data_IF_843164002370
#
_entry.id   IF_843164002370
#
_cell.length_a   1.000
_cell.length_b   1.000
_cell.length_c   1.000
_cell.angle_alpha   90.00
_cell.angle_beta   90.00
_cell.angle_gamma   90.00
#
_symmetry.space_group_name_H-M   'P 1'
#
loop_
_entity.id
_entity.type
_entity.pdbx_description
1 polymer ?
#
# COMPACT_ATOMS: atom_id res chain seq x y z
N UNK A 1 -40.19 -11.05 -22.29
CA UNK A 1 -39.36 -9.95 -22.32
C UNK A 1 -39.65 -8.51 -21.53
N UNK A 2 -41.22 -8.27 -21.88
CA UNK A 2 -41.60 -7.22 -20.92
C UNK A 2 -41.44 -7.99 -19.31
N UNK A 3 -41.16 -9.06 -19.04
CA UNK A 3 -41.08 -9.60 -17.55
C UNK A 3 -39.51 -9.46 -17.38
N UNK A 4 -38.84 -9.35 -18.31
CA UNK A 4 -37.76 -9.07 -17.98
C UNK A 4 -37.07 -7.59 -18.08
N UNK A 5 -37.68 -6.56 -18.70
CA UNK A 5 -37.53 -5.40 -17.98
C UNK A 5 -37.97 -4.88 -16.50
N UNK A 6 -39.42 -5.68 -15.63
CA UNK A 6 -39.60 -5.76 -14.33
C UNK A 6 -38.87 -6.16 -13.96
N UNK A 7 -37.59 -6.80 -14.18
CA UNK A 7 -36.78 -7.13 -12.99
C UNK A 7 -35.67 -5.96 -12.92
N UNK A 8 -35.37 -5.03 -13.70
CA UNK A 8 -34.18 -4.10 -13.83
C UNK A 8 -34.92 -2.47 -12.59
N UNK A 9 -34.26 -2.76 -11.84
CA UNK A 9 -34.38 -2.10 -10.37
C UNK A 9 -34.06 -0.20 -10.77
N UNK A 10 -32.82 -0.25 -11.21
CA UNK A 10 -32.37 1.26 -11.57
C UNK A 10 -34.08 1.97 -13.04
N UNK A 11 -34.70 2.52 -12.34
CA UNK A 11 -35.66 3.47 -13.39
C UNK A 11 -35.20 3.93 -14.29
N UNK A 12 -34.04 4.71 -14.21
CA UNK A 12 -33.54 4.97 -15.57
C UNK A 12 -32.66 4.29 -16.77
N UNK A 13 -31.81 3.00 -16.36
CA UNK A 13 -31.57 2.07 -16.71
C UNK A 13 -32.79 1.24 -17.93
N UNK A 14 -34.40 0.88 -16.71
CA UNK A 14 -34.86 0.28 -17.42
C UNK A 14 -35.69 1.49 -18.68
N UNK A 15 -35.62 2.18 -18.35
CA UNK A 15 -36.45 3.22 -19.48
C UNK A 15 -35.61 3.11 -20.68
N UNK A 16 -34.33 3.53 -20.53
CA UNK A 16 -33.38 3.35 -21.57
C UNK A 16 -33.06 1.77 -22.37
N UNK A 17 -32.87 1.00 -21.85
CA UNK A 17 -33.57 -0.32 -22.41
C UNK A 17 -34.38 -0.78 -22.92
N UNK A 18 -35.79 -0.55 -22.36
CA UNK A 18 -36.80 -0.22 -22.67
C UNK A 18 -36.63 0.42 -24.71
N UNK A 19 -36.07 1.74 -24.42
CA UNK A 19 -36.46 2.61 -25.28
C UNK A 19 -35.57 2.18 -26.37
N UNK A 20 -34.73 1.36 -26.01
CA UNK A 20 -33.39 0.85 -27.15
C UNK A 20 -34.50 -0.44 -28.18
N UNK A 21 -35.22 -1.20 -26.72
CA UNK A 21 -35.75 -2.55 -27.48
C UNK A 21 -37.30 -1.89 -28.37
N UNK A 22 -37.64 -0.56 -28.01
CA UNK A 22 -38.82 -0.47 -29.14
C UNK A 22 -38.20 0.10 -30.17
N UNK A 23 -37.13 0.81 -30.27
CA UNK A 23 -36.21 1.27 -31.48
C UNK A 23 -36.15 0.13 -32.43
N UNK A 24 -35.68 -1.23 -31.66
CA UNK A 24 -35.02 -2.27 -32.72
C UNK A 24 -36.37 -2.86 -33.57
N UNK A 25 -37.50 -3.12 -32.72
CA UNK A 25 -39.14 -3.26 -33.01
C UNK A 25 -39.46 -2.62 -34.45
N UNK A 26 -39.18 -0.98 -34.24
CA UNK A 26 -39.95 -0.46 -35.24
C UNK A 26 -39.13 -0.68 -36.63
N UNK A 27 -37.76 -0.69 -36.47
CA UNK A 27 -37.21 -0.51 -37.28
C UNK A 27 -36.94 -1.73 -37.98
N UNK A 28 -37.64 -3.13 -37.27
CA UNK A 28 -37.63 -4.39 -38.07
C UNK A 28 -38.91 -3.88 -39.04
N UNK A 29 -40.11 -3.56 -38.24
CA UNK A 29 -41.15 -3.68 -38.98
C UNK A 29 -41.01 -2.59 -39.79
N UNK A 30 -40.40 -1.70 -40.21
CA UNK A 30 -40.45 -0.59 -41.48
C UNK A 30 -39.58 -1.37 -42.33
N UNK A 31 -38.70 -2.15 -42.34
CA UNK A 31 -38.28 -2.83 -43.35
C UNK A 31 -38.67 -3.93 -43.97
N UNK A 32 -39.87 -4.94 -42.70
CA UNK A 32 -40.56 -5.31 -43.41
C UNK A 32 -41.67 -5.15 -44.39
N UNK A 33 -41.88 -4.21 -43.96
CA UNK A 33 -43.12 -2.98 -44.58
C UNK A 33 -42.40 -2.71 -46.29
N UNK A 34 -41.52 -2.08 -45.92
CA UNK A 34 -40.59 -2.08 -47.41
C UNK A 34 -40.14 -3.14 -48.31
N UNK A 35 -39.93 -4.34 -47.70
CA UNK A 35 -40.15 -5.59 -48.07
C UNK A 35 -41.32 -6.27 -49.34
N UNK A 36 -42.26 -5.89 -47.98
CA UNK A 36 -43.56 -6.19 -48.73
C UNK A 36 -44.36 -5.29 -49.86
N UNK A 37 -43.89 -4.28 -49.48
CA UNK A 37 -44.69 -2.85 -50.23
C UNK A 37 -44.31 -2.08 -51.80
N UNK A 38 -42.90 -2.49 -52.11
CA UNK A 38 -41.60 -2.59 -53.33
C UNK A 38 -42.59 -1.23 -53.81
N UNK A 39 -41.89 -0.03 -52.95
CA UNK A 39 -42.54 1.28 -53.27
C UNK A 39 -42.10 1.74 -55.03
N UNK A 40 -42.37 1.93 -55.89
CA UNK A 40 -41.65 2.31 -57.53
C UNK A 40 -40.82 3.61 -57.30
N UNK A 41 -41.17 4.49 -56.27
CA UNK A 41 -40.92 5.89 -55.91
C UNK A 41 -39.42 6.29 -55.54
N UNK A 42 -38.41 6.88 -56.04
CA UNK A 42 -37.18 7.05 -55.99
C UNK A 42 -36.84 7.57 -54.50
N UNK A 43 -37.73 8.27 -54.02
CA UNK A 43 -37.42 9.39 -52.85
C UNK A 43 -37.83 8.57 -51.86
N UNK A 44 -39.24 7.87 -51.73
CA UNK A 44 -39.44 7.34 -50.54
C UNK A 44 -38.27 5.77 -50.10
N UNK A 45 -37.72 5.08 -50.98
CA UNK A 45 -36.85 3.85 -51.06
C UNK A 45 -35.45 4.63 -50.36
N UNK A 46 -34.82 5.94 -50.44
CA UNK A 46 -34.25 7.03 -49.89
C UNK A 46 -34.34 7.62 -48.62
N UNK A 47 -35.87 7.53 -48.34
CA UNK A 47 -36.02 8.26 -46.52
C UNK A 47 -35.80 6.50 -45.90
N UNK A 48 -37.11 5.85 -46.12
CA UNK A 48 -36.52 4.24 -45.66
C UNK A 48 -35.31 3.64 -45.72
N UNK A 49 -34.45 3.35 -46.15
CA UNK A 49 -32.52 3.82 -46.16
C UNK A 49 -32.33 5.11 -45.08
N UNK A 50 -32.33 5.77 -45.35
CA UNK A 50 -31.70 6.80 -44.11
C UNK A 50 -32.15 6.56 -42.95
N UNK A 51 -33.63 6.88 -43.17
CA UNK A 51 -34.01 6.31 -41.09
C UNK A 51 -33.62 4.61 -40.89
N UNK A 52 -33.27 3.46 -41.44
CA UNK A 52 -32.81 2.75 -41.23
C UNK A 52 -31.58 2.51 -40.82
N UNK A 53 -30.64 3.40 -41.55
CA UNK A 53 -28.85 3.73 -41.02
C UNK A 53 -28.61 3.95 -40.12
N UNK A 54 -29.59 5.69 -39.85
CA UNK A 54 -29.87 6.34 -38.12
C UNK A 54 -30.06 5.77 -37.00
N UNK A 55 -30.96 4.69 -37.64
CA UNK A 55 -31.55 3.68 -36.81
C UNK A 55 -30.39 2.42 -36.43
N UNK A 56 -29.74 1.94 -36.61
CA UNK A 56 -28.55 1.26 -36.76
C UNK A 56 -27.53 1.33 -36.17
N UNK A 57 -26.85 2.95 -36.77
CA UNK A 57 -25.63 3.57 -36.21
C UNK A 57 -25.75 4.27 -34.82
N UNK A 58 -27.06 4.53 -33.91
CA UNK A 58 -27.24 4.94 -32.56
C UNK A 58 -27.11 4.02 -31.96
N UNK A 59 -28.18 2.91 -31.89
CA UNK A 59 -27.68 1.42 -31.46
C UNK A 59 -26.29 0.54 -31.49
N UNK A 60 -25.47 0.70 -32.40
CA UNK A 60 -24.38 0.25 -32.39
C UNK A 60 -22.98 0.59 -32.01
N UNK A 61 -23.41 2.46 -31.93
CA UNK A 61 -22.34 3.54 -31.03
C UNK A 61 -22.81 3.35 -29.10
N UNK A 62 -23.78 2.87 -28.88
CA UNK A 62 -24.29 3.48 -27.83
C UNK A 62 -23.80 2.06 -27.01
N UNK A 63 -24.38 0.59 -27.85
CA UNK A 63 -24.02 -0.53 -27.70
C UNK A 63 -22.50 -0.81 -27.48
N UNK A 64 -21.71 0.20 -28.70
CA UNK A 64 -20.03 -0.34 -28.19
C UNK A 64 -19.65 0.87 -26.97
N UNK A 65 -20.41 1.30 -26.81
CA UNK A 65 -19.74 2.75 -25.57
C UNK A 65 -20.24 2.29 -24.32
N UNK A 66 -21.42 1.24 -24.41
CA UNK A 66 -22.05 0.86 -22.88
C UNK A 66 -21.19 -0.23 -22.62
N UNK A 67 -20.85 -1.48 -23.58
CA UNK A 67 -19.92 -2.62 -23.65
C UNK A 67 -18.91 -2.25 -23.08
N UNK A 68 -17.90 -1.24 -23.79
CA UNK A 68 -16.56 -0.01 -22.97
C UNK A 68 -16.78 0.33 -22.25
N UNK A 69 -17.86 0.97 -21.52
CA UNK A 69 -18.01 1.28 -20.04
C UNK A 69 -18.42 0.44 -19.12
N UNK A 70 -18.52 -0.73 -19.63
CA UNK A 70 -19.60 -2.10 -18.82
C UNK A 70 -18.25 -2.79 -18.33
N UNK A 71 -17.33 -3.29 -19.43
CA UNK A 71 -15.97 -3.76 -19.04
C UNK A 71 -15.20 -3.13 -17.96
N UNK A 72 -15.14 -1.44 -18.24
CA UNK A 72 -14.07 -1.38 -17.43
C UNK A 72 -14.63 -0.24 -16.01
N UNK A 73 -15.77 -1.48 -15.77
CA UNK A 73 -16.41 -0.47 -14.58
C UNK A 73 -16.66 -2.10 -13.47
N UNK A 74 -16.42 -2.65 -13.89
CA UNK A 74 -16.00 -3.25 -12.21
C UNK A 74 -14.50 -2.73 -12.09
N UNK A 75 -15.13 -1.54 -10.72
CA UNK A 75 -13.76 -0.66 -10.41
C UNK A 75 -12.87 -1.64 -9.91
N UNK A 76 -11.53 -1.54 -10.02
CA UNK A 76 -10.17 -1.68 -9.32
C UNK A 76 -10.48 -1.54 -8.47
N UNK A 77 -11.47 -0.92 -7.30
CA UNK A 77 -11.25 -0.60 -5.95
C UNK A 77 -12.60 -2.14 -5.41
N UNK A 78 -13.78 -2.53 -6.63
CA UNK A 78 -14.32 -3.54 -6.32
C UNK A 78 -13.80 -4.52 -6.14
N UNK A 79 -12.93 -4.77 -6.81
CA UNK A 79 -11.61 -6.01 -6.97
C UNK A 79 -10.72 -5.90 -6.00
N UNK A 80 -10.24 -5.03 -5.38
CA UNK A 80 -9.66 -4.50 -4.03
C UNK A 80 -10.22 -4.77 -3.24
N UNK A 81 -11.27 -4.47 -2.88
CA UNK A 81 -12.14 -4.57 -1.72
C UNK A 81 -12.54 -6.15 -1.79
N UNK A 82 -12.93 -7.13 -2.81
CA UNK A 82 -12.82 -8.39 -2.57
C UNK A 82 -11.36 -9.09 -1.99
N UNK A 83 -10.31 -8.55 -2.40
CA UNK A 83 -8.72 -8.91 -2.18
C UNK A 83 -8.79 -8.79 -0.75
N UNK A 84 -9.23 -7.37 -0.01
CA UNK A 84 -9.01 -7.18 0.93
C UNK A 84 -9.44 -7.88 2.06
N UNK A 85 -11.28 -8.50 2.04
CA UNK A 85 -11.77 -9.41 2.33
C UNK A 85 -11.91 -10.82 2.56
N UNK A 86 -10.36 -11.44 2.23
CA UNK A 86 -10.06 -12.68 2.25
C UNK A 86 -9.02 -13.55 2.97
N UNK A 87 -9.11 -12.11 4.06
CA UNK A 87 -8.12 -12.71 5.19
C UNK A 87 -8.77 -12.07 6.46
N UNK A 88 -9.58 -11.11 6.39
CA UNK A 88 -10.26 -10.49 8.16
C UNK A 88 -11.67 -11.53 8.48
N UNK A 89 -11.18 -12.71 9.29
CA UNK A 89 -12.14 -13.08 9.99
C UNK A 89 -13.37 -11.46 10.51
N UNK A 90 -14.55 -11.93 10.48
CA UNK A 90 -15.45 -10.80 11.27
C UNK A 90 -14.97 -11.34 12.77
N UNK A 91 -14.12 -11.84 13.52
CA UNK A 91 -13.20 -11.98 14.67
C UNK A 91 -11.83 -10.65 15.05
N UNK A 92 -11.69 -10.30 13.60
CA UNK A 92 -10.70 -9.21 14.55
C UNK A 92 -11.40 -8.08 14.78
N UNK A 93 -10.13 -7.63 15.55
CA UNK A 93 -10.46 -6.59 16.65
C UNK A 93 -10.76 -5.40 16.21
N UNK A 94 -11.11 -4.09 16.65
CA UNK A 94 -11.31 -2.98 15.86
C UNK A 94 -9.99 -2.16 15.94
N UNK A 95 -9.65 -1.82 17.78
CA UNK A 95 -9.12 -0.87 18.10
C UNK A 95 -7.72 -1.75 18.91
N UNK A 96 -7.66 -0.89 19.86
CA UNK A 96 -5.98 -1.95 21.04
C UNK A 96 -7.03 -3.27 21.65
N UNK A 97 -5.90 -3.99 20.89
CA UNK A 97 -5.85 -5.59 21.84
C UNK A 97 -4.22 -5.77 22.34
N UNK A 98 -4.27 -6.29 23.77
CA UNK A 98 -3.17 -6.44 24.32
C UNK A 98 -2.17 -7.83 23.90
N UNK A 99 -0.84 -7.27 23.39
CA UNK A 99 -0.30 -9.03 23.22
C UNK A 99 0.67 -8.69 24.17
N UNK A 100 1.28 -10.32 24.35
CA UNK A 100 2.56 -10.24 25.66
C UNK A 100 3.74 -10.57 24.60
N UNK A 101 4.81 -9.99 24.74
CA UNK A 101 6.13 -10.30 24.35
C UNK A 101 6.25 -11.92 24.54
N UNK A 102 6.15 -12.88 24.35
CA UNK A 102 6.49 -14.42 24.34
C UNK A 102 7.92 -14.66 24.53
N UNK A 103 8.64 -13.88 23.22
CA UNK A 103 10.16 -14.37 22.93
C UNK A 103 10.93 -12.85 22.39
N UNK A 104 11.70 -12.79 22.59
CA UNK A 104 13.02 -11.89 22.71
C UNK A 104 13.87 -12.01 21.57
N UNK A 105 14.28 -11.91 20.78
CA UNK A 105 16.02 -12.29 19.81
C UNK A 105 16.45 -11.09 19.29
N UNK A 106 17.83 -11.03 19.82
CA UNK A 106 18.91 -10.19 19.05
C UNK A 106 19.01 -10.81 17.65
N UNK A 107 18.86 -10.38 16.74
CA UNK A 107 18.96 -10.94 14.96
C UNK A 107 20.35 -9.87 14.14
N UNK A 108 20.21 -8.98 14.65
CA UNK A 108 21.88 -8.05 14.59
C UNK A 108 22.41 -6.89 15.64
N UNK A 109 23.46 -6.67 15.32
CA UNK A 109 24.01 -5.54 16.26
C UNK A 109 22.82 -4.79 16.55
N UNK A 110 21.89 -4.30 15.38
CA UNK A 110 20.96 -2.96 15.36
C UNK A 110 19.34 -3.77 15.71
N UNK A 111 19.40 -5.35 15.03
CA UNK A 111 17.55 -5.53 15.27
C UNK A 111 17.40 -6.75 16.04
N UNK A 112 16.21 -6.50 16.93
CA UNK A 112 15.48 -7.28 18.02
C UNK A 112 14.46 -7.92 17.02
N UNK A 113 14.19 -9.02 17.31
CA UNK A 113 13.09 -9.48 17.22
C UNK A 113 11.64 -9.59 18.44
N UNK A 114 10.59 -9.32 17.87
CA UNK A 114 10.00 -9.30 19.32
C UNK A 114 8.50 -10.25 18.67
N UNK A 115 8.32 -11.58 19.43
CA UNK A 115 6.98 -12.45 19.63
C UNK A 115 6.20 -11.95 20.55
N UNK A 116 5.06 -11.90 19.59
CA UNK A 116 3.57 -11.01 20.14
C UNK A 116 2.63 -12.11 20.62
N UNK A 117 1.96 -12.47 21.16
CA UNK A 117 1.01 -13.72 21.48
C UNK A 117 -0.32 -12.17 22.36
N UNK A 118 -1.39 -12.57 21.52
CA UNK A 118 -2.46 -12.24 22.22
C UNK A 118 -2.88 -13.04 24.26
N UNK A 119 -2.98 -11.29 24.69
CA UNK A 119 -3.11 -11.62 25.90
C UNK A 119 -3.88 -12.62 26.76
N UNK A 120 -5.26 -12.41 26.15
CA UNK A 120 -6.06 -13.46 26.01
C UNK A 120 -6.20 -14.47 25.88
N UNK A 121 -5.48 -14.79 25.34
CA UNK A 121 -4.87 -16.55 24.68
C UNK A 121 -5.99 -16.74 23.56
N UNK A 122 -6.70 -15.62 22.81
CA UNK A 122 -7.86 -15.85 21.93
C UNK A 122 -7.20 -16.27 20.35
N UNK A 123 -7.92 -16.90 19.22
CA UNK A 123 -7.33 -16.47 18.07
C UNK A 123 -6.70 -15.65 17.44
N UNK A 124 -5.63 -15.39 17.08
CA UNK A 124 -5.20 -14.29 15.93
C UNK A 124 -5.30 -14.50 14.30
N UNK A 125 -5.94 -13.30 13.99
CA UNK A 125 -6.39 -13.60 12.27
C UNK A 125 -4.84 -13.63 11.39
N UNK A 126 -4.82 -14.34 10.36
CA UNK A 126 -3.45 -14.53 9.33
C UNK A 126 -3.55 -13.18 9.00
N UNK A 127 -2.47 -12.24 8.26
CA UNK A 127 -2.35 -11.34 7.48
C UNK A 127 -1.71 -11.50 6.38
N UNK A 128 -1.69 -10.66 5.06
CA UNK A 128 -0.97 -10.90 3.70
C UNK A 128 0.32 -9.92 4.58
N UNK A 129 1.21 -11.05 3.56
CA UNK A 129 2.96 -10.85 3.61
C UNK A 129 3.08 -9.34 3.25
N UNK A 130 4.15 -8.57 4.15
CA UNK A 130 4.31 -7.29 3.88
C UNK A 130 3.21 -5.98 4.33
N UNK A 131 2.24 -6.55 4.92
CA UNK A 131 1.23 -5.69 6.11
C UNK A 131 2.46 -5.59 7.81
N UNK A 132 2.09 -4.46 8.61
CA UNK A 132 2.67 -3.66 9.74
C UNK A 132 1.65 -4.19 10.85
N UNK A 133 1.90 -4.20 11.44
CA UNK A 133 1.22 -3.91 12.81
C UNK A 133 1.63 -2.50 13.84
N UNK A 134 0.30 -1.83 14.17
CA UNK A 134 0.53 -0.68 15.07
C UNK A 134 0.34 -1.18 16.80
N UNK A 135 1.68 -0.44 17.24
CA UNK A 135 1.90 -0.73 18.39
C UNK A 135 1.42 0.61 19.22
N UNK A 136 1.41 0.68 20.72
CA UNK A 136 1.06 2.07 21.43
C UNK A 136 2.15 1.31 22.57
N UNK A 137 2.91 2.39 22.75
CA UNK A 137 4.27 2.32 24.01
C UNK A 137 4.06 3.73 25.39
N UNK A 138 3.86 3.47 26.66
CA UNK A 138 3.58 4.05 27.44
C UNK A 138 4.80 4.57 27.70
N UNK A 139 5.82 5.28 27.05
CA UNK A 139 6.97 5.62 27.43
C UNK A 139 7.24 6.43 28.60
N UNK A 140 7.81 6.02 29.80
CA UNK A 140 8.13 7.36 30.96
C UNK A 140 8.56 8.21 30.73
N UNK A 141 7.64 9.60 30.64
CA UNK A 141 8.53 11.04 30.60
C UNK A 141 8.00 11.49 28.96
N UNK A 142 7.08 10.28 28.35
CA UNK A 142 6.45 11.00 26.98
C UNK A 142 4.98 11.47 27.88
N UNK A 143 4.64 12.50 27.42
CA UNK A 143 3.11 13.41 27.89
C UNK A 143 1.70 12.47 27.27
N UNK A 144 2.12 11.44 26.02
CA UNK A 144 1.17 10.54 25.11
C UNK A 144 1.68 9.51 24.94
N UNK A 145 1.12 8.72 24.47
CA UNK A 145 1.86 7.36 24.33
C UNK A 145 2.04 7.53 23.13
N UNK A 146 3.03 6.39 22.75
CA UNK A 146 4.23 6.94 21.40
C UNK A 146 3.68 5.61 20.94
N UNK A 147 2.89 6.04 19.74
CA UNK A 147 2.45 5.04 18.32
C UNK A 147 3.56 4.86 17.37
N UNK A 148 3.67 3.81 16.71
CA UNK A 148 4.42 3.17 16.12
C UNK A 148 4.30 1.85 15.33
N UNK A 149 4.53 1.75 13.89
CA UNK A 149 4.22 0.84 13.26
C UNK A 149 5.44 -0.05 12.39
N UNK A 150 5.46 -1.26 12.29
CA UNK A 150 6.73 -2.28 12.52
C UNK A 150 5.94 -3.31 11.70
N UNK A 151 6.90 -3.30 10.58
CA UNK A 151 6.12 -4.70 9.57
C UNK A 151 6.24 -5.80 10.00
N UNK A 152 5.30 -6.70 9.79
CA UNK A 152 5.23 -8.15 10.55
C UNK A 152 6.47 -9.13 9.71
N UNK A 153 7.50 -9.43 10.55
CA UNK A 153 8.87 -10.12 9.60
C UNK A 153 8.78 -11.54 10.21
N UNK A 154 7.41 -12.36 9.87
CA UNK A 154 7.69 -13.75 9.74
C UNK A 154 6.21 -14.03 8.85
N UNK A 155 6.14 -15.31 8.89
CA UNK A 155 5.23 -15.88 8.30
C UNK A 155 4.25 -16.96 8.42
N UNK A 156 3.40 -17.06 9.22
CA UNK A 156 2.76 -19.17 9.71
C UNK A 156 1.13 -18.90 9.33
N UNK A 157 0.90 -20.10 9.23
CA UNK A 157 -0.64 -20.30 8.76
C UNK A 157 -0.93 -21.91 9.47
N UNK A 158 -1.74 -21.55 10.25
CA UNK A 158 -2.41 -20.96 10.61
C UNK A 158 -1.35 -19.59 11.85
N UNK A 159 -1.89 -18.31 11.90
CA UNK A 159 -1.55 -17.32 12.47
C UNK A 159 -1.06 -18.08 14.03
N UNK A 160 0.27 -17.90 14.47
CA UNK A 160 0.25 -18.24 16.00
C UNK A 160 0.68 -17.15 17.28
N UNK A 161 1.37 -16.23 16.07
CA UNK A 161 2.20 -15.32 16.65
C UNK A 161 2.65 -14.09 15.85
N UNK A 162 2.83 -12.52 15.61
CA UNK A 162 2.83 -12.23 15.39
C UNK A 162 4.90 -11.38 15.71
N UNK A 163 5.40 -11.50 14.73
CA UNK A 163 6.79 -10.95 14.78
C UNK A 163 6.97 -9.91 14.37
N UNK A 164 7.56 -8.73 15.31
CA UNK A 164 7.88 -7.26 14.76
C UNK A 164 9.35 -7.69 15.05
N UNK A 165 10.45 -7.29 14.48
CA UNK A 165 11.87 -6.75 14.28
C UNK A 165 12.40 -5.14 14.20
N UNK A 166 12.77 -4.86 15.16
CA UNK A 166 13.27 -3.25 14.71
C UNK A 166 14.37 -3.12 15.17
N UNK A 167 14.55 -2.04 14.43
CA UNK A 167 15.86 -1.57 14.30
C UNK A 167 16.23 -0.63 15.56
N UNK A 168 17.16 -0.70 16.21
CA UNK A 168 17.38 0.82 17.19
C UNK A 168 18.17 1.77 16.62
N UNK A 169 17.50 2.90 16.96
CA UNK A 169 18.03 3.86 16.07
C UNK A 169 18.60 5.32 17.07
N UNK A 170 20.13 4.82 17.65
CA UNK A 170 20.71 5.83 18.82
C UNK A 170 21.13 6.98 17.93
N UNK A 171 21.31 8.40 18.79
CA UNK A 171 20.92 9.41 17.92
C UNK A 171 22.08 9.48 17.36
N UNK A 172 22.41 9.97 16.05
CA UNK A 172 23.65 9.75 14.99
C UNK A 172 24.35 10.39 15.98
N UNK A 173 25.96 9.81 15.74
CA UNK A 173 27.11 10.20 15.62
C UNK A 173 27.22 11.37 14.98
N UNK A 174 27.87 12.85 15.91
CA UNK A 174 28.12 14.27 15.21
C UNK A 174 26.61 15.30 15.04
N UNK A 175 25.65 14.61 15.44
CA UNK A 175 24.37 15.57 15.22
C UNK A 175 24.00 15.91 16.50
N UNK A 176 23.51 16.70 16.77
CA UNK A 176 22.75 17.28 18.04
C UNK A 176 21.26 16.87 18.13
N UNK A 177 20.85 15.91 17.51
CA UNK A 177 19.32 15.75 17.51
C UNK A 177 19.36 14.05 18.24
N UNK A 178 17.80 14.25 18.84
CA UNK A 178 17.38 13.13 19.93
C UNK A 178 17.36 11.33 19.17
N UNK A 179 18.33 10.54 19.86
CA UNK A 179 17.73 9.29 19.67
C UNK A 179 16.03 8.88 19.40
N UNK A 180 16.03 7.87 18.66
CA UNK A 180 14.55 7.57 18.55
C UNK A 180 13.81 6.55 19.77
N UNK A 181 12.92 7.78 20.36
CA UNK A 181 12.31 7.23 21.50
C UNK A 181 11.64 5.85 21.31
N UNK A 182 10.97 5.56 20.43
CA UNK A 182 10.06 4.00 20.54
C UNK A 182 11.07 2.87 20.48
N UNK A 183 12.44 2.94 19.38
CA UNK A 183 13.26 1.54 18.89
C UNK A 183 13.91 1.29 20.15
N UNK A 184 14.57 2.85 20.89
CA UNK A 184 15.36 2.41 21.86
C UNK A 184 14.71 1.76 23.19
N UNK A 185 13.26 2.66 23.42
CA UNK A 185 12.45 1.84 24.56
C UNK A 185 12.22 0.28 24.34
N UNK A 186 11.68 -0.44 23.09
CA UNK A 186 11.74 -1.39 22.81
C UNK A 186 12.67 -2.19 23.36
N UNK A 187 13.75 -1.99 22.65
CA UNK A 187 15.85 -2.73 23.21
C UNK A 187 16.15 -2.70 24.48
N UNK A 188 15.96 -1.42 25.51
CA UNK A 188 15.96 -1.44 26.87
C UNK A 188 15.41 -1.65 27.67
N UNK A 189 13.88 -1.35 27.32
CA UNK A 189 13.00 -1.96 28.98
C UNK A 189 11.86 -2.71 28.19
N UNK A 190 11.77 -2.97 27.21
CA UNK A 190 10.56 -4.40 26.54
C UNK A 190 11.08 -5.45 26.82
N UNK A 191 10.84 -6.85 27.72
CA UNK A 191 10.94 -7.90 27.61
C UNK A 191 10.07 -8.83 27.77
N UNK A 192 10.82 -10.14 27.89
CA UNK A 192 9.48 -11.21 27.57
C UNK A 192 8.89 -11.11 29.34
N UNK A 193 7.36 -11.38 28.87
CA UNK A 193 6.07 -10.80 29.87
C UNK A 193 5.64 -9.45 29.56
N UNK A 194 6.43 -8.19 29.06
CA UNK A 194 5.78 -7.30 29.05
C UNK A 194 4.32 -6.85 27.48
N UNK A 195 3.57 -6.41 27.94
CA UNK A 195 2.12 -6.12 27.87
C UNK A 195 2.19 -4.96 26.66
N UNK A 196 2.03 -5.17 25.39
CA UNK A 196 1.68 -4.20 24.60
C UNK A 196 0.51 -4.21 23.30
N UNK A 197 -0.09 -2.76 23.84
CA UNK A 197 -1.42 -3.27 22.83
C UNK A 197 -1.39 -2.79 21.34
N UNK A 198 -1.85 -3.33 20.69
CA UNK A 198 -1.95 -3.58 19.40
C UNK A 198 -3.30 -3.15 18.50
N UNK A 199 -2.95 -2.15 17.43
CA UNK A 199 -4.14 -2.59 16.47
C UNK A 199 -4.21 -3.89 15.14
N UNK A 200 -5.03 -4.21 14.61
CA UNK A 200 -4.69 -5.42 13.85
C UNK A 200 -4.16 -5.28 12.35
N UNK A 201 -3.60 -5.97 11.91
CA UNK A 201 -2.25 -6.33 10.99
C UNK A 201 -3.41 -5.27 9.67
N UNK A 202 -2.47 -4.27 9.32
CA UNK A 202 -2.66 -3.35 8.10
C UNK A 202 -1.63 -3.10 7.20
N UNK A 203 -1.82 -2.52 6.06
CA UNK A 203 -1.11 -1.72 5.11
C UNK A 203 -1.41 -2.25 3.38
N UNK A 204 -0.83 -1.43 2.76
CA UNK A 204 -0.52 -1.83 1.20
C UNK A 204 0.07 -2.78 0.90
N UNK A 205 1.05 -2.28 1.11
CA UNK A 205 2.34 -3.03 0.61
C UNK A 205 2.54 -4.31 0.96
N UNK A 206 1.83 -5.04 -0.03
CA UNK A 206 1.55 -6.53 -0.12
C UNK A 206 2.22 -7.52 -1.21
N UNK A 207 2.66 -8.58 -0.45
CA UNK A 207 2.32 -9.39 -2.05
C UNK A 207 1.08 -10.29 -2.28
N UNK A 208 0.95 -10.29 -3.43
CA UNK A 208 -0.31 -11.23 -3.79
C UNK A 208 0.25 -12.32 -4.34
N UNK A 209 0.51 -13.84 -3.23
CA UNK A 209 1.30 -14.43 -3.51
C UNK A 209 0.61 -16.12 -4.40
N UNK A 210 -0.75 -15.53 -5.11
CA UNK A 210 -1.05 -16.66 -6.00
C UNK A 210 -0.54 -16.21 -7.73
N UNK A 211 0.18 -14.98 -7.68
CA UNK A 211 0.29 -14.34 -8.81
C UNK A 211 1.73 -15.55 -9.09
N UNK A 212 1.57 -15.64 -10.89
CA UNK A 212 2.78 -16.65 -11.25
C UNK A 212 3.65 -15.57 -11.49
N UNK A 213 3.58 -14.40 -12.41
CA UNK A 213 4.87 -13.07 -12.33
C UNK A 213 6.06 -13.16 -11.09
N UNK A 214 6.88 -13.50 -11.64
CA UNK A 214 7.81 -13.71 -10.64
C UNK A 214 7.79 -12.13 -9.40
N UNK A 215 8.48 -12.43 -8.35
CA UNK A 215 9.26 -11.29 -7.85
C UNK A 215 10.47 -10.94 -7.38
N UNK A 216 10.69 -9.97 -7.22
CA UNK A 216 12.38 -9.38 -6.67
C UNK A 216 12.01 -8.47 -4.99
N UNK A 217 12.33 -9.15 -4.44
CA UNK A 217 12.16 -8.48 -2.80
C UNK A 217 13.98 -8.20 -2.45
N UNK A 218 13.66 -6.18 -2.45
CA UNK A 218 14.84 -6.01 -2.80
C UNK A 218 14.74 -5.08 -1.11
N UNK A 219 16.03 -5.67 -0.61
CA UNK A 219 16.35 -4.63 0.86
C UNK A 219 17.80 -4.00 1.20
N UNK A 220 17.54 -3.16 2.33
CA UNK A 220 18.85 -2.92 2.98
C UNK A 220 18.68 -2.89 4.27
N UNK A 221 19.18 -3.39 5.34
CA UNK A 221 19.27 -3.32 6.71
C UNK A 221 17.43 -3.93 7.39
N UNK A 222 16.99 -2.87 7.66
CA UNK A 222 15.91 -3.47 8.76
C UNK A 222 14.78 -3.31 7.47
N UNK A 223 14.83 -2.93 5.82
CA UNK A 223 14.33 -3.14 5.50
C UNK A 223 13.89 -4.29 4.64
N UNK A 224 14.30 -5.68 5.18
CA UNK A 224 14.43 -7.19 5.31
C UNK A 224 13.28 -7.76 5.58
N UNK A 225 12.55 -7.02 6.48
CA UNK A 225 11.62 -7.32 7.80
C UNK A 225 10.19 -7.67 6.54
N UNK A 226 9.43 -6.85 6.02
CA UNK A 226 8.38 -7.47 5.35
C UNK A 226 9.42 -8.36 4.00
N UNK A 227 10.52 -7.94 3.49
CA UNK A 227 11.22 -9.04 2.21
C UNK A 227 10.91 -10.66 2.88
N UNK A 228 11.25 -10.85 3.82
CA UNK A 228 11.31 -12.10 4.70
C UNK A 228 9.56 -12.90 5.10
N UNK A 229 8.95 -12.16 5.55
CA UNK A 229 7.42 -12.19 5.56
C UNK A 229 7.19 -12.43 4.04
N UNK A 230 7.56 -11.76 3.53
CA UNK A 230 7.10 -12.20 1.39
C UNK A 230 7.41 -13.44 1.55
N UNK A 231 8.90 -13.97 1.01
CA UNK A 231 9.41 -14.99 1.00
C UNK A 231 9.11 -16.40 1.70
N UNK A 232 8.85 -16.07 2.90
CA UNK A 232 8.42 -17.20 3.56
C UNK A 232 6.56 -17.97 3.47
N UNK A 233 5.73 -16.74 2.95
CA UNK A 233 4.66 -16.85 2.78
C UNK A 233 4.03 -17.52 1.04
N UNK A 234 5.26 -17.18 -0.37
CA UNK A 234 5.11 -17.47 -1.24
C UNK A 234 6.11 -18.95 -0.67
N UNK A 235 6.84 -19.24 -0.10
CA UNK A 235 7.06 -20.68 0.28
C UNK A 235 6.51 -21.69 0.41
N UNK A 236 5.39 -21.21 1.25
CA UNK A 236 4.69 -21.89 1.88
C UNK A 236 3.47 -21.75 0.93
N UNK A 237 2.70 -21.04 0.45
CA UNK A 237 1.73 -20.90 -0.29
C UNK A 237 1.79 -21.35 -1.75
N UNK A 238 2.65 -21.00 -2.23
CA UNK A 238 3.21 -21.19 -4.13
C UNK A 238 4.45 -21.24 -4.37
N UNK A 239 5.14 -22.21 -3.82
CA UNK A 239 6.50 -22.67 -3.92
C UNK A 239 7.22 -22.97 -5.16
N UNK A 240 6.04 -22.63 -6.36
CA UNK A 240 7.09 -22.50 -7.30
C UNK A 240 6.67 -21.26 -8.08
N UNK A 241 6.33 -20.00 -7.67
CA UNK A 241 6.56 -18.77 -7.69
C UNK A 241 8.05 -18.54 -8.17
N UNK A 242 8.69 -18.05 -8.35
CA UNK A 242 10.54 -17.64 -9.22
C UNK A 242 10.37 -16.69 -8.06
N UNK A 243 11.18 -16.12 -7.04
CA UNK A 243 11.53 -15.19 -6.48
C UNK A 243 13.00 -15.33 -6.44
N UNK A 244 13.63 -13.78 -6.73
CA UNK A 244 14.48 -13.24 -5.97
C UNK A 244 14.92 -12.58 -4.78
N UNK A 245 15.21 -12.77 -3.68
CA UNK A 245 15.60 -12.09 -2.84
C UNK A 245 17.21 -11.23 -2.03
N UNK A 246 16.63 -10.24 -2.67
CA UNK A 246 18.48 -9.29 -2.76
C UNK A 246 18.05 -8.21 -1.54
N UNK A 247 19.32 -8.82 -0.95
CA UNK A 247 19.60 -8.07 0.53
C UNK A 247 21.07 -7.36 0.55
N UNK A 248 21.34 -5.96 1.08
CA UNK A 248 22.26 -5.19 1.36
C UNK A 248 22.51 -5.29 2.86
N UNK A 249 23.76 -4.93 2.72
CA UNK A 249 24.09 -5.19 4.54
C UNK A 249 25.73 -4.79 4.29
N UNK A 250 25.76 -3.95 5.60
CA UNK A 250 27.05 -3.40 5.84
C UNK A 250 28.37 -4.73 6.25
N UNK A 251 28.14 -5.55 6.55
CA UNK A 251 29.21 -6.62 6.95
C UNK A 251 28.21 -8.15 7.69
N UNK A 252 28.08 -8.60 8.17
CA UNK A 252 27.54 -9.85 8.47
C UNK A 252 26.81 -9.50 10.06
N UNK A 253 27.58 -8.45 10.53
CA UNK A 253 27.08 -8.21 11.97
C UNK A 253 25.91 -7.62 11.90
N UNK A 254 25.14 -7.12 10.93
CA UNK A 254 24.42 -5.80 10.31
C UNK A 254 22.97 -6.51 9.41
N UNK A 255 23.49 -8.14 9.50
CA UNK A 255 22.87 -8.72 8.61
C UNK A 255 21.65 -9.51 9.57
N UNK A 256 20.28 -8.98 9.76
CA UNK A 256 19.45 -10.02 10.47
C UNK A 256 19.36 -11.31 9.56
N UNK A 257 18.57 -12.26 10.07
CA UNK A 257 18.12 -13.59 9.11
C UNK A 257 18.48 -14.58 8.09
N UNK A 258 19.60 -13.69 8.35
CA UNK A 258 20.84 -14.72 7.28
C UNK A 258 20.69 -15.91 7.41
N UNK A 259 20.90 -16.92 8.40
CA UNK A 259 20.63 -17.89 8.52
C UNK A 259 19.23 -18.76 8.02
N UNK A 260 18.06 -17.81 8.71
CA UNK A 260 16.84 -18.05 8.66
C UNK A 260 16.60 -18.23 7.09
N UNK A 261 16.75 -17.53 6.33
CA UNK A 261 16.63 -17.30 4.89
C UNK A 261 17.46 -18.06 3.85
N UNK A 262 19.06 -18.26 4.44
CA UNK A 262 19.44 -19.85 4.27
C UNK A 262 18.88 -21.41 3.74
N UNK A 263 18.02 -21.44 5.30
CA UNK A 263 17.25 -22.85 5.43
C UNK A 263 16.10 -22.29 5.15
N UNK A 264 15.30 -21.44 4.67
CA UNK A 264 14.06 -21.31 3.63
C UNK A 264 14.82 -21.26 1.93
N UNK A 265 15.90 -21.15 1.79
CA UNK A 265 16.11 -21.25 -0.03
C UNK A 265 16.86 -22.42 -0.23
N UNK A 266 17.32 -23.64 1.23
CA UNK A 266 17.86 -24.94 0.70
C UNK A 266 16.27 -25.84 0.60
N UNK A 267 15.14 -25.12 1.62
CA UNK A 267 13.38 -26.10 0.84
C UNK A 267 13.06 -25.32 -0.37
N UNK A 268 13.39 -24.71 -1.41
CA UNK A 268 12.82 -24.02 -2.36
C UNK A 268 13.40 -23.38 -3.21
N UNK A 269 13.68 -24.37 -4.35
CA UNK A 269 14.53 -24.28 -5.75
C UNK A 269 14.14 -22.85 -6.65
N UNK A 270 13.05 -22.67 -6.26
CA UNK A 270 12.42 -21.55 -7.07
C UNK A 270 12.92 -20.15 -6.21
N UNK A 271 13.39 -20.32 -4.80
CA UNK A 271 13.61 -18.90 -3.74
C UNK A 271 15.40 -18.45 -4.06
N UNK A 272 15.69 -17.71 -4.67
CA UNK A 272 16.79 -17.44 -5.18
C UNK A 272 17.51 -16.22 -4.68
N UNK A 273 18.75 -16.43 -3.62
CA UNK A 273 18.90 -15.98 -2.62
C UNK A 273 20.13 -14.93 -3.39
N UNK A 274 20.34 -13.83 -3.01
CA UNK A 274 21.60 -12.90 -2.87
C UNK A 274 21.90 -11.71 -1.71
N UNK A 275 23.03 -12.15 -1.53
CA UNK A 275 23.46 -11.23 -0.47
C UNK A 275 24.86 -9.98 -0.70
N UNK A 276 24.51 -9.15 -0.98
CA UNK A 276 25.88 -8.38 -1.65
C UNK A 276 26.21 -7.10 0.07
N UNK A 277 27.35 -7.76 0.62
CA UNK A 277 27.70 -6.33 1.40
C UNK A 277 28.58 -5.75 1.39
N UNK A 278 28.34 -4.64 1.50
CA UNK A 278 29.21 -3.00 1.05
C UNK A 278 30.75 -3.14 1.76
N UNK A 279 30.97 -3.48 2.82
CA UNK A 279 31.97 -3.31 3.86
C UNK A 279 32.23 -4.80 4.75
N UNK A 280 32.21 -6.06 3.68
CA UNK A 280 32.51 -7.31 4.59
C UNK A 280 33.62 -7.32 5.65
N UNK A 281 33.46 -7.90 6.39
CA UNK A 281 34.95 -7.85 7.67
C UNK A 281 35.44 -9.63 7.05
N UNK A 282 36.69 -10.08 7.24
CA UNK A 282 37.16 -11.28 7.07
C UNK A 282 36.47 -12.47 8.08
N UNK A 283 35.41 -12.49 8.90
CA UNK A 283 34.59 -13.18 9.66
C UNK A 283 33.11 -13.18 8.77
N UNK A 284 33.04 -12.54 7.22
CA UNK A 284 32.24 -12.69 6.71
C UNK A 284 32.57 -13.75 5.73
N UNK A 285 33.48 -14.41 4.94
CA UNK A 285 33.96 -15.23 4.17
C UNK A 285 32.58 -15.75 3.88
N UNK A 286 32.42 -16.20 2.79
CA UNK A 286 30.98 -17.81 2.70
C UNK A 286 29.74 -16.84 2.89
N UNK A 287 29.67 -15.75 3.92
CA UNK A 287 28.39 -15.37 3.97
C UNK A 287 27.58 -14.34 3.30
N UNK A 288 28.40 -14.04 2.64
CA UNK A 288 27.58 -13.04 1.31
C UNK A 288 28.25 -13.42 -0.48
N UNK A 289 26.98 -12.91 -1.27
CA UNK A 289 27.65 -13.45 -2.85
C UNK A 289 28.03 -12.63 -3.61
N UNK A 290 28.33 -11.59 -2.95
CA UNK A 290 29.15 -10.02 -3.93
C UNK A 290 29.34 -8.97 -2.96
N UNK A 291 30.56 -8.31 -3.31
CA UNK A 291 31.14 -7.06 -2.62
C UNK A 291 30.12 -5.41 -3.29
N UNK A 292 29.89 -4.82 -2.20
CA UNK A 292 29.68 -3.52 -3.12
C UNK A 292 27.60 -3.37 -2.39
N UNK A 293 26.97 -2.34 -3.18
CA UNK A 293 25.87 -1.78 -2.65
C UNK A 293 24.91 -2.39 -3.72
N UNK A 294 23.47 -3.21 -3.20
CA UNK A 294 22.77 -3.35 -3.78
C UNK A 294 22.18 -2.25 -5.13
N UNK A 295 22.55 -2.35 -6.15
CA UNK A 295 22.12 -1.59 -7.14
C UNK A 295 21.07 -2.27 -8.68
N UNK A 296 20.63 -1.14 -9.46
CA UNK A 296 20.02 -1.87 -10.59
C UNK A 296 20.76 -2.72 -11.33
N UNK A 297 21.89 -2.33 -11.57
CA UNK A 297 22.91 -3.43 -12.76
C UNK A 297 22.73 -4.63 -11.78
N UNK A 298 23.03 -5.30 -10.56
CA UNK A 298 23.21 -5.86 -9.97
C UNK A 298 21.51 -7.10 -9.92
N UNK A 299 20.57 -6.12 -10.21
CA UNK A 299 19.14 -7.01 -10.15
C UNK A 299 18.90 -7.26 -11.30
N UNK A 300 19.34 -6.17 -12.69
CA UNK A 300 19.16 -6.90 -13.72
C UNK A 300 20.10 -8.18 -14.04
N UNK A 301 21.37 -7.91 -13.74
CA UNK A 301 21.92 -9.49 -13.82
C UNK A 301 21.87 -10.32 -13.40
N UNK A 302 20.49 -10.20 -12.04
CA UNK A 302 20.46 -11.37 -11.53
C UNK A 302 18.87 -12.08 -12.04
N UNK A 303 18.32 -10.87 -12.26
CA UNK A 303 16.79 -10.94 -12.95
C UNK A 303 16.64 -10.93 -14.55
N UNK A 304 17.05 -12.10 -15.16
CA UNK A 304 16.91 -12.09 -16.89
C UNK A 304 15.42 -12.08 -17.60
N UNK A 305 14.20 -11.34 -16.87
CA UNK A 305 13.21 -11.72 -16.66
C UNK A 305 11.98 -10.53 -16.30
N UNK A 306 11.22 -10.32 -16.84
CA UNK A 306 10.38 -9.48 -16.00
C UNK A 306 9.74 -9.97 -15.00
N UNK A 307 9.75 -8.71 -13.99
CA UNK A 307 9.08 -9.55 -12.48
C UNK A 307 8.03 -8.15 -12.09
N UNK A 308 7.60 -8.37 -10.82
CA UNK A 308 7.39 -7.54 -9.84
C UNK A 308 8.22 -7.00 -8.96
N UNK A 309 8.73 -5.51 -8.30
CA UNK A 309 9.47 -5.47 -8.28
C UNK A 309 9.01 -4.93 -6.13
N UNK A 310 9.79 -5.33 -5.06
CA UNK A 310 8.99 -4.95 -3.84
C UNK A 310 10.54 -4.40 -3.01
N UNK A 311 10.18 -3.15 -2.86
CA UNK A 311 11.64 -2.09 -2.40
C UNK A 311 11.12 -1.90 -1.07
N UNK A 312 12.09 -2.17 -0.27
CA UNK A 312 12.01 -1.70 1.40
C UNK A 312 13.29 -1.52 1.88
N UNK A 313 14.23 -0.03 2.55
CA UNK A 313 14.84 0.85 2.67
C UNK A 313 15.00 2.05 3.26
N UNK A 314 16.38 2.35 3.38
CA UNK A 314 16.73 3.71 3.28
C UNK A 314 16.56 4.59 2.22
N UNK A 315 15.70 5.35 2.56
CA UNK A 315 15.15 6.57 0.77
C UNK A 315 16.00 6.42 0.61
N UNK A 316 17.59 6.66 0.44
CA UNK A 316 18.52 6.86 -0.48
C UNK A 316 18.64 5.48 -1.52
N UNK A 317 18.65 4.52 -0.22
CA UNK A 317 18.84 3.52 -1.78
C UNK A 317 17.48 2.94 -2.08
N UNK A 318 15.73 3.14 -1.76
CA UNK A 318 15.23 3.27 -2.81
C UNK A 318 15.02 3.86 -3.99
N UNK A 319 15.62 5.36 -3.62
CA UNK A 319 15.52 6.54 -4.90
C UNK A 319 16.48 5.63 -6.00
N UNK A 320 17.95 5.22 -5.26
CA UNK A 320 18.72 4.39 -6.52
C UNK A 320 18.34 3.45 -7.50
N UNK A 321 17.34 2.54 -6.85
CA UNK A 321 16.81 1.26 -6.97
C UNK A 321 15.80 1.79 -8.33
N UNK A 322 14.89 2.56 -7.73
CA UNK A 322 14.13 2.98 -8.30
C UNK A 322 14.21 4.28 -9.54
N UNK A 323 14.77 4.59 -9.74
CA UNK A 323 15.54 5.46 -11.08
C UNK A 323 16.35 4.41 -12.05
N UNK A 324 17.09 3.53 -11.28
CA UNK A 324 17.79 2.49 -11.99
C UNK A 324 16.63 1.89 -12.72
N UNK A 325 16.16 1.05 -12.21
CA UNK A 325 14.74 -0.05 -12.78
C UNK A 325 14.01 1.04 -14.24
N UNK A 326 13.46 2.41 -13.58
CA UNK A 326 13.14 2.99 -14.67
C UNK A 326 13.81 2.84 -15.74
N UNK A 327 15.24 3.23 -15.68
CA UNK A 327 15.97 3.69 -16.70
C UNK A 327 16.27 2.46 -17.63
N UNK A 328 16.05 1.30 -16.70
CA UNK A 328 16.06 -0.10 -17.74
C UNK A 328 14.97 -0.52 -18.27
N UNK A 329 13.57 0.36 -18.51
CA UNK A 329 11.92 0.48 -18.98
C UNK A 329 11.40 -0.43 -17.61
N UNK A 330 11.72 -0.51 -16.90
CA UNK A 330 10.28 -1.38 -15.84
C UNK A 330 9.29 -0.21 -15.57
N UNK A 331 8.08 -0.41 -15.96
CA UNK A 331 6.62 0.34 -15.64
C UNK A 331 7.35 0.26 -14.01
N UNK A 332 6.37 1.97 -13.91
CA UNK A 332 5.69 2.04 -12.69
C UNK A 332 5.02 1.23 -12.09
N UNK A 333 4.04 0.73 -12.55
CA UNK A 333 3.09 -0.18 -12.03
C UNK A 333 3.46 -1.73 -11.62
N UNK A 334 4.61 -1.95 -11.75
CA UNK A 334 5.46 -3.07 -11.37
C UNK A 334 6.59 -2.55 -9.95
N UNK A 335 6.58 -1.51 -9.69
CA UNK A 335 7.42 -1.05 -8.70
C UNK A 335 6.54 -0.81 -7.24
N UNK A 336 7.03 -1.31 -6.57
CA UNK A 336 6.20 -1.22 -4.90
C UNK A 336 7.25 -0.48 -4.07
N UNK A 337 6.76 0.00 -3.11
CA UNK A 337 7.65 0.25 -2.00
C UNK A 337 7.37 0.27 -0.34
N UNK A 338 7.99 0.25 0.00
CA UNK A 338 7.51 1.07 1.46
C UNK A 338 8.66 1.52 2.35
N UNK A 339 8.52 3.04 2.98
CA UNK A 339 9.81 3.55 3.31
C UNK A 339 9.40 3.40 4.92
N UNK A 340 10.35 3.30 5.88
CA UNK A 340 10.48 3.78 7.26
C UNK A 340 11.39 5.33 7.54
N UNK A 341 10.52 5.65 8.16
CA UNK A 341 10.83 7.25 8.68
C UNK A 341 11.14 8.09 7.23
N UNK A 342 12.16 9.56 7.24
CA UNK A 342 12.04 10.95 6.92
C UNK A 342 11.75 10.33 5.56
N UNK A 343 10.91 11.11 4.76
CA UNK A 343 11.05 11.46 3.09
C UNK A 343 11.77 11.52 1.91
N UNK A 344 11.71 10.47 0.87
CA UNK A 344 12.44 10.49 0.16
C UNK A 344 12.14 11.82 -0.17
N UNK A 345 13.13 12.43 -1.61
CA UNK A 345 12.81 13.12 -1.96
C UNK A 345 13.05 12.72 -3.33
N UNK A 346 11.82 12.78 -4.43
CA UNK A 346 11.66 12.10 -5.65
C UNK A 346 12.11 13.53 -6.66
N UNK A 347 13.22 13.47 -7.66
CA UNK A 347 13.19 14.47 -8.93
C UNK A 347 12.49 13.88 -9.48
N UNK A 348 11.04 14.83 -9.14
CA UNK A 348 10.22 14.86 -10.75
C UNK A 348 10.45 16.14 -11.22
N UNK A 349 11.03 16.54 -12.21
CA UNK A 349 10.92 17.77 -13.03
C UNK A 349 9.39 18.18 -13.74
N UNK A 350 8.24 18.26 -12.76
CA UNK A 350 7.21 19.13 -13.60
C UNK A 350 6.51 19.83 -12.26
N UNK A 351 5.76 20.63 -12.87
CA UNK A 351 5.40 22.04 -12.56
C UNK A 351 4.68 21.95 -11.06
N UNK A 352 5.48 22.99 -10.44
CA UNK A 352 4.51 23.71 -9.25
C UNK A 352 2.94 24.10 -9.34
N UNK A 353 2.34 22.84 -8.49
CA UNK A 353 1.52 23.78 -7.78
C UNK A 353 1.94 24.56 -6.58
N UNK A 354 1.01 25.52 -6.30
CA UNK A 354 1.91 26.48 -5.02
C UNK A 354 1.62 25.67 -3.31
N UNK A 355 3.17 25.13 -3.76
CA UNK A 355 2.98 24.79 -2.30
C UNK A 355 3.49 25.68 -1.33
N UNK A 356 2.74 26.34 -0.72
CA UNK A 356 3.43 27.53 0.58
C UNK A 356 3.79 26.16 1.66
N UNK A 357 5.14 26.46 1.52
CA UNK A 357 6.08 26.55 3.21
C UNK A 357 5.56 27.47 3.61
N UNK A 358 4.51 27.26 4.68
CA UNK A 358 4.50 28.34 5.37
C UNK A 358 4.87 28.37 7.11
N UNK A 359 5.11 29.61 8.04
CA UNK A 359 4.79 29.16 9.24
C UNK A 359 3.52 28.53 9.61
N UNK A 360 3.21 27.55 10.63
CA UNK A 360 1.96 26.85 10.66
C UNK A 360 1.69 27.86 11.74
N UNK A 361 0.00 27.08 12.47
CA UNK A 361 -0.54 27.85 13.15
C UNK A 361 -0.22 27.17 14.28
N UNK A 362 -0.52 27.98 15.64
CA UNK A 362 -0.31 27.32 16.59
C UNK A 362 -1.11 26.57 17.62
N UNK A 363 -2.60 26.93 16.84
CA UNK A 363 -3.79 25.83 17.07
C UNK A 363 -4.61 25.88 16.27
N UNK A 364 -5.69 24.37 16.06
CA UNK A 364 -6.18 24.94 14.77
C UNK A 364 -7.57 23.94 15.20
N UNK A 365 -8.62 23.89 14.93
CA UNK A 365 -9.81 22.70 14.65
C UNK A 365 -10.00 22.42 13.83
N UNK A 366 -9.50 21.36 13.82
CA UNK A 366 -10.13 20.27 12.77
C UNK A 366 -10.75 19.44 12.85
N UNK A 367 -11.74 19.55 12.00
CA UNK A 367 -13.26 18.51 11.75
C UNK A 367 -12.88 17.03 10.87
N UNK A 368 -13.10 16.37 11.57
CA UNK A 368 -12.87 14.69 10.39
C UNK A 368 -14.38 14.83 10.21
N UNK A 369 -14.99 15.23 9.06
CA UNK A 369 -16.14 15.09 8.47
C UNK A 369 -16.86 13.66 8.78
N UNK A 370 -16.57 12.55 8.07
CA UNK A 370 -17.07 10.90 8.36
C UNK A 370 -17.30 10.51 9.66
N UNK A 371 -15.75 10.54 10.54
CA UNK A 371 -16.31 10.36 11.74
C UNK A 371 -17.07 11.58 13.01
N UNK A 372 -17.49 12.84 12.12
CA UNK A 372 -18.45 13.63 13.15
C UNK A 372 -17.60 14.09 14.23
N UNK A 373 -16.59 14.19 14.17
CA UNK A 373 -15.45 14.49 15.58
C UNK A 373 -14.59 15.71 15.13
N UNK A 374 -14.99 17.03 15.83
CA UNK A 374 -14.19 18.28 15.90
C UNK A 374 -13.28 18.01 17.16
N UNK A 375 -12.12 18.44 16.99
CA UNK A 375 -11.36 18.25 17.68
C UNK A 375 -9.97 19.67 17.82
N UNK A 376 -9.44 20.19 18.89
CA UNK A 376 -8.43 20.87 18.66
C UNK A 376 -7.02 20.71 19.10
N UNK A 377 -6.38 20.57 17.33
CA UNK A 377 -4.88 20.65 17.94
C UNK A 377 -4.07 21.61 17.85
N UNK A 378 -3.28 21.60 18.50
CA UNK A 378 -2.36 22.39 19.20
C UNK A 378 -0.61 21.92 18.80
N UNK A 379 -0.01 22.59 18.80
CA UNK A 379 1.53 22.54 18.03
C UNK A 379 2.57 21.60 18.96
N UNK A 380 2.56 20.59 19.12
CA UNK A 380 3.07 19.10 19.14
C UNK A 380 2.41 18.30 19.39
N UNK A 381 1.17 18.09 18.72
CA UNK A 381 0.40 17.35 18.62
C UNK A 381 0.36 16.10 17.21
N UNK A 382 2.00 16.62 16.66
CA UNK A 382 2.38 16.02 15.56
C UNK A 382 1.84 16.32 13.98
N UNK A 383 1.96 15.26 13.41
CA UNK A 383 0.87 15.15 11.98
C UNK A 383 -0.52 15.07 12.42
N UNK A 384 -1.64 15.72 11.62
CA UNK A 384 -2.59 15.22 11.26
C UNK A 384 -2.68 14.18 11.08
N UNK A 385 -2.59 13.19 10.53
CA UNK A 385 -2.53 11.33 10.73
C UNK A 385 -2.28 11.50 12.57
N UNK A 386 -1.10 11.69 13.03
CA UNK A 386 -1.07 10.98 14.33
C UNK A 386 -2.13 11.76 15.42
N UNK A 387 -2.38 12.95 15.10
CA UNK A 387 -3.34 13.50 16.04
C UNK A 387 -4.93 12.72 15.49
N UNK A 388 -5.58 12.66 14.40
CA UNK A 388 -6.51 11.85 14.16
C UNK A 388 -6.05 10.29 15.45
N UNK A 389 -5.33 9.91 14.89
CA UNK A 389 -4.84 8.39 15.24
C UNK A 389 -5.08 8.70 17.08
N UNK A 390 -4.66 9.63 17.68
CA UNK A 390 -4.36 9.84 19.14
C UNK A 390 -6.02 9.67 19.70
N UNK A 391 -6.59 10.16 18.88
CA UNK A 391 -8.46 10.32 18.98
C UNK A 391 -9.02 9.43 18.58
N UNK A 392 -8.38 8.32 18.12
CA UNK A 392 -9.32 6.87 17.87
C UNK A 392 -9.96 7.04 16.46
N UNK A 393 -9.58 8.16 15.15
CA UNK A 393 -9.65 8.07 13.78
C UNK A 393 -8.52 7.70 13.11
N UNK A 394 -9.20 6.91 12.02
CA UNK A 394 -7.58 5.64 11.75
C UNK A 394 -8.19 5.78 10.04
N UNK A 395 -7.53 6.77 9.51
CA UNK A 395 -7.61 6.77 7.86
C UNK A 395 -6.86 6.10 7.73
N UNK A 396 -6.47 5.42 6.27
CA UNK A 396 -5.62 4.74 5.82
C UNK A 396 -3.91 5.71 5.37
N UNK A 397 -3.53 4.33 6.19
CA UNK A 397 -1.89 5.08 5.73
C UNK A 397 -1.04 4.00 5.89
N UNK A 398 0.06 4.12 4.94
CA UNK A 398 1.67 3.42 4.93
C UNK A 398 2.78 3.84 5.57
N UNK A 399 3.45 4.31 4.39
CA UNK A 399 4.94 5.29 4.67
C UNK A 399 4.83 5.69 5.93
N UNK A 400 3.80 7.28 5.88
CA UNK A 400 4.20 7.98 7.15
C UNK A 400 4.84 9.16 7.08
N UNK A 401 5.23 9.04 5.77
CA UNK A 401 6.44 9.90 5.17
C UNK A 401 6.11 10.75 3.93
N UNK A 402 5.05 10.88 3.32
CA UNK A 402 5.12 11.61 2.04
C UNK A 402 5.26 11.02 0.75
N UNK A 403 5.52 9.54 0.74
CA UNK A 403 5.64 9.05 -0.15
C UNK A 403 4.46 8.10 -0.96
N UNK A 404 3.86 7.48 -0.49
CA UNK A 404 3.30 6.29 -0.97
C UNK A 404 1.86 6.91 -1.16
N UNK A 405 1.87 8.12 -0.96
CA UNK A 405 0.25 8.70 -1.37
C UNK A 405 -1.26 7.94 -0.34
N UNK A 406 -0.92 6.45 0.88
CA UNK A 406 -2.10 5.81 1.12
C UNK A 406 -2.62 6.81 2.22
N UNK A 407 -2.00 8.31 3.00
CA UNK A 407 -2.31 8.63 3.72
C UNK A 407 -3.32 10.10 2.99
N UNK A 408 -3.41 9.49 2.20
CA UNK A 408 -4.28 11.10 0.63
C UNK A 408 -5.79 10.88 1.66
N UNK A 409 -6.37 12.33 1.74
CA UNK A 409 -7.83 12.56 2.26
C UNK A 409 -8.06 13.56 1.49
N UNK A 410 -9.21 13.99 1.44
CA UNK A 410 -9.98 15.27 0.59
C UNK A 410 -9.80 16.17 1.81
N UNK A 411 -9.23 17.71 1.26
CA UNK A 411 -9.49 18.65 2.39
C UNK A 411 -10.99 19.44 1.94
N UNK A 412 -11.74 19.54 2.92
CA UNK A 412 -13.07 20.67 2.28
C UNK A 412 -13.03 21.61 2.88
N UNK A 413 -12.22 22.28 3.78
CA UNK A 413 -11.98 24.00 4.06
C UNK A 413 -10.75 23.97 4.60
N UNK A 414 -10.30 24.76 4.61
CA UNK A 414 -8.46 25.11 5.08
C UNK A 414 -7.76 24.95 4.38
N UNK A 415 -6.57 25.39 4.92
CA UNK A 415 -5.10 24.47 4.72
C UNK A 415 -4.21 23.88 5.34
N UNK A 416 -3.56 22.95 4.86
CA UNK A 416 -2.35 22.18 5.50
C UNK A 416 -0.91 22.55 5.33
N UNK A 417 0.17 22.85 6.04
CA UNK A 417 1.07 22.82 5.55
C UNK A 417 2.07 21.35 5.86
N UNK A 418 3.43 21.47 4.84
CA UNK A 418 3.97 20.25 4.73
C UNK A 418 5.67 20.78 5.70
N UNK A 419 5.62 19.67 6.52
CA UNK A 419 6.60 19.60 7.00
C UNK A 419 7.99 19.58 6.57
N UNK A 420 7.81 18.79 5.24
CA UNK A 420 8.63 18.30 4.34
C UNK A 420 7.93 17.97 2.90
N UNK A 421 8.62 18.51 1.66
CA UNK A 421 7.90 18.67 0.38
C UNK A 421 7.25 17.07 0.26
N UNK A 422 6.53 16.60 -0.12
CA UNK A 422 5.38 15.49 -0.25
C UNK A 422 6.49 14.74 -1.91
N UNK A 423 6.70 13.47 -1.91
CA UNK A 423 6.78 13.12 -3.37
C UNK A 423 6.20 12.35 -4.10
N UNK A 424 4.83 11.42 -3.14
CA UNK A 424 4.02 11.12 -3.61
C UNK A 424 2.63 12.67 -4.46
N UNK A 425 2.28 11.81 -5.71
CA UNK A 425 1.64 12.92 -6.66
C UNK A 425 0.41 12.90 -5.65
N UNK A 426 -0.20 14.10 -5.42
CA UNK A 426 -1.54 14.33 -4.55
C UNK A 426 -2.56 15.32 -5.78
N UNK A 427 -3.77 14.30 -5.29
CA UNK A 427 -5.21 14.51 -6.39
C UNK A 427 -5.14 16.00 -5.52
N UNK A 428 -5.91 16.64 -6.59
CA UNK A 428 -6.31 18.46 -6.59
C UNK A 428 -8.02 18.32 -5.96
N UNK A 429 -7.50 19.37 -4.42
CA UNK A 429 -8.33 19.13 -3.54
C UNK A 429 -8.12 18.27 -2.62
N UNK A 430 -6.56 17.60 -2.58
CA UNK A 430 -6.20 16.46 -1.29
C UNK A 430 -5.47 16.93 -0.66
N UNK A 431 -5.07 16.29 0.37
CA UNK A 431 -3.55 16.48 1.26
C UNK A 431 -3.05 14.92 1.66
N UNK A 432 -1.57 15.19 2.37
CA UNK A 432 -1.34 13.63 2.69
C UNK A 432 -0.81 13.95 4.35
N UNK A 433 -2.05 13.62 4.59
CA UNK A 433 -2.08 13.84 6.48
C UNK A 433 -1.16 13.47 7.42
N UNK A 434 -0.57 12.56 6.47
CA UNK A 434 0.63 12.10 7.70
C UNK A 434 2.29 12.87 8.00
N UNK A 435 2.77 13.96 6.86
CA UNK A 435 3.53 14.97 7.59
C UNK A 435 2.53 16.14 7.33
N UNK A 436 1.83 16.12 7.23
CA UNK A 436 0.85 17.79 7.04
C UNK A 436 0.35 17.82 8.62
N UNK A 437 0.49 19.53 8.81
CA UNK A 437 0.32 20.23 9.95
C UNK A 437 -0.99 21.02 9.45
N UNK A 438 -1.87 21.73 10.33
CA UNK A 438 -3.53 23.08 10.30
C UNK A 438 -2.09 24.01 9.44
N UNK A 439 -2.40 24.44 8.33
CA UNK A 439 -1.80 25.90 7.61
C UNK A 439 -2.88 26.83 8.04
N UNK A 440 -4.14 26.77 8.31
CA UNK A 440 -5.31 27.55 8.67
C UNK A 440 -5.66 27.09 10.31
N UNK A 441 -6.29 27.99 11.07
CA UNK A 441 -7.09 27.75 12.20
C UNK A 441 -8.41 27.18 12.23
N UNK A 442 -8.87 26.80 11.33
CA UNK A 442 -9.72 25.79 11.05
C UNK A 442 -9.51 24.65 9.66
N UNK A 443 -8.85 23.84 9.85
CA UNK A 443 -9.50 22.39 8.61
C UNK A 443 -10.55 21.35 8.60
N UNK A 444 -10.93 21.14 7.72
CA UNK A 444 -12.02 20.10 7.42
C UNK A 444 -11.71 19.08 6.72
N UNK A 445 -11.37 17.71 6.94
CA UNK A 445 -11.15 16.48 6.03
C UNK A 445 -11.97 15.94 6.23
N UNK A 446 -12.36 14.80 4.78
CA UNK A 446 -13.37 13.72 4.54
C UNK A 446 -13.10 12.79 5.15
N UNK A 447 -12.35 12.32 6.43
CA UNK A 447 -12.00 11.28 7.05
C UNK A 447 -13.43 11.15 8.05
#
# INVERSE_FOLDING_TARGET
MLESLGRIKNPLVRSLTAAATTFSVTTLMAALVMGVTNPKGKLDYRLGTYSSLLGAGCGAILGLIYTSKSKDKKSVSDLREYQYHQGISDNTWKDWRNFVIVRKVKESEEITSFYLQPEDKEEIPNFQPGQFLTIKLDIPGQNKPVIRTYSLSDYTQPCKYYRLSIKREPAPQDLDVPPGIASNFMHDFIHEGSIIPAKPPNGKFVLDVQKSIPAVLISNGVGITPMISMAKAVTRINPHRSIWFVHGARDGRYHAFRDEMMDISQQNSHLNVHYRYSRPTPGDTGKYHSIGYVDAALIQQLVGQEAEYFLCGSPAFMQSIMTGLKASGVSESRIFFESFGKPMKLTSEKQSLDVTVGEGVKEAEIVFAKSGKTLNWQEGDGSILEFAEAHDINPPFSCRVGVCGTCMCKINGGNVNYQEEPTAEIDEGSVLICISQPGSSRVVLDI
#
